data_IF_405105511161
#
_entry.id   IF_405105511161
#
_cell.length_a   1.000
_cell.length_b   1.000
_cell.length_c   1.000
_cell.angle_alpha   90.00
_cell.angle_beta   90.00
_cell.angle_gamma   90.00
#
_symmetry.space_group_name_H-M   'P 1'
#
loop_
_entity.id
_entity.type
_entity.pdbx_description
1 polymer ?
#
# COMPACT_ATOMS: atom_id res chain seq x y z
N UNK A 1 -6.12 9.71 14.24
CA UNK A 1 -5.68 10.48 14.19
C UNK A 1 -4.53 11.26 14.92
N UNK A 2 -4.55 11.55 16.11
CA UNK A 2 -4.03 11.98 17.08
C UNK A 2 -2.20 10.95 16.93
N UNK A 3 -2.62 9.66 16.97
CA UNK A 3 -1.55 9.05 16.61
C UNK A 3 -0.54 9.00 15.70
N UNK A 4 -1.43 9.83 14.52
CA UNK A 4 -0.13 9.48 13.38
C UNK A 4 0.57 11.44 13.52
N UNK A 5 0.28 11.96 14.39
CA UNK A 5 0.74 13.19 14.84
C UNK A 5 1.63 13.46 15.65
N UNK A 6 1.46 12.57 16.52
CA UNK A 6 2.71 12.47 17.74
C UNK A 6 4.34 12.32 17.63
N UNK A 7 4.88 12.05 16.37
CA UNK A 7 6.25 12.11 16.57
C UNK A 7 6.55 12.09 15.04
N UNK A 8 7.56 13.03 14.29
CA UNK A 8 8.35 13.28 13.02
C UNK A 8 8.94 11.98 13.12
N UNK A 9 9.66 10.82 14.02
CA UNK A 9 9.94 9.27 13.51
C UNK A 9 9.26 8.31 13.14
N UNK A 10 7.83 8.66 13.04
CA UNK A 10 6.81 7.48 12.44
C UNK A 10 7.26 7.86 11.21
N UNK A 11 6.61 6.75 10.15
CA UNK A 11 7.36 6.11 9.01
C UNK A 11 5.81 5.86 8.50
N UNK A 12 5.22 5.22 9.27
CA UNK A 12 4.09 3.85 8.75
C UNK A 12 2.90 4.29 9.65
N UNK A 13 1.89 3.79 9.34
CA UNK A 13 0.94 2.84 10.18
C UNK A 13 0.22 1.97 9.60
N UNK A 14 0.37 1.04 10.69
CA UNK A 14 0.24 -1.04 10.45
C UNK A 14 -1.13 -1.01 11.28
N UNK A 15 -2.15 -1.72 9.82
CA UNK A 15 -3.00 -2.17 10.88
C UNK A 15 -3.11 -3.74 11.43
N UNK A 16 -3.39 -3.78 12.57
CA UNK A 16 -3.08 -5.03 13.80
C UNK A 16 -4.62 -5.31 13.94
N UNK A 17 -4.86 -5.78 13.11
CA UNK A 17 -6.21 -6.65 12.84
C UNK A 17 -6.98 -7.99 13.90
N UNK A 18 -5.94 -8.74 14.14
CA UNK A 18 -6.10 -9.13 15.68
C UNK A 18 -6.45 -8.65 16.43
N UNK A 19 -5.31 -7.66 16.95
CA UNK A 19 -5.54 -6.39 18.22
C UNK A 19 -6.93 -5.67 18.40
N UNK A 20 -7.00 -4.90 16.70
CA UNK A 20 -8.56 -4.60 16.73
C UNK A 20 -9.41 -5.39 16.86
N UNK A 21 -9.48 -6.23 16.68
CA UNK A 21 -10.85 -7.66 16.14
C UNK A 21 -10.77 -8.01 17.60
N UNK A 22 -10.10 -8.08 18.93
CA UNK A 22 -10.24 -8.28 19.85
C UNK A 22 -10.44 -6.88 20.66
N UNK A 23 -10.34 -5.60 20.39
CA UNK A 23 -10.40 -5.17 21.11
C UNK A 23 -12.19 -4.44 20.71
N UNK A 24 -12.61 -4.60 20.27
CA UNK A 24 -13.90 -4.49 19.51
C UNK A 24 -14.62 -5.74 19.99
N UNK A 25 -14.32 -6.83 20.04
CA UNK A 25 -15.11 -8.01 20.41
C UNK A 25 -15.86 -8.51 19.14
N UNK A 26 -14.87 -8.20 17.76
CA UNK A 26 -15.11 -9.21 16.72
C UNK A 26 -15.05 -10.27 16.57
N UNK A 27 -15.74 -11.05 16.05
CA UNK A 27 -15.36 -12.58 15.68
C UNK A 27 -13.84 -12.72 14.72
N UNK A 28 -12.89 -13.29 15.03
CA UNK A 28 -11.52 -13.56 14.51
C UNK A 28 -12.05 -14.43 13.53
N UNK A 29 -11.60 -14.41 12.62
CA UNK A 29 -11.59 -15.08 11.56
C UNK A 29 -10.26 -15.96 11.06
N UNK A 30 -9.22 -15.71 11.33
CA UNK A 30 -7.81 -15.90 11.10
C UNK A 30 -7.08 -15.78 12.20
N UNK A 31 -6.44 -16.65 12.56
CA UNK A 31 -5.19 -16.27 13.73
C UNK A 31 -4.03 -15.41 13.40
N UNK A 32 -4.16 -14.46 12.20
CA UNK A 32 -2.40 -14.24 11.47
C UNK A 32 -2.88 -12.99 11.04
N UNK A 33 -4.02 -12.48 11.07
CA UNK A 33 -5.01 -11.48 9.60
C UNK A 33 -6.36 -11.69 9.10
N UNK A 34 -6.18 -10.64 7.57
CA UNK A 34 -6.72 -11.39 6.62
C UNK A 34 -7.07 -13.39 6.35
N UNK A 35 -8.19 -12.99 6.01
CA UNK A 35 -8.52 -15.24 5.67
C UNK A 35 -9.46 -15.32 4.56
N UNK A 36 -9.14 -16.31 4.00
CA UNK A 36 -10.74 -16.83 2.95
C UNK A 36 -11.89 -16.66 3.79
N UNK A 37 -12.33 -16.90 5.24
CA UNK A 37 -13.57 -17.23 5.31
C UNK A 37 -14.03 -16.10 6.08
N UNK A 38 -13.46 -15.09 5.67
CA UNK A 38 -13.64 -13.59 5.86
C UNK A 38 -15.07 -13.25 5.35
N UNK A 39 -15.78 -13.41 4.05
CA UNK A 39 -16.85 -13.49 3.28
C UNK A 39 -18.13 -13.99 3.72
N UNK A 40 -17.78 -15.29 4.75
CA UNK A 40 -18.30 -16.25 5.13
C UNK A 40 -19.26 -15.92 6.59
N UNK A 41 -18.54 -14.82 7.08
CA UNK A 41 -18.69 -13.59 8.64
C UNK A 41 -19.70 -12.63 7.79
N UNK A 42 -19.15 -12.14 6.66
CA UNK A 42 -19.76 -10.79 6.24
C UNK A 42 -19.51 -10.41 4.71
N UNK A 43 -20.30 -10.67 4.01
CA UNK A 43 -20.30 -10.57 2.75
C UNK A 43 -19.59 -9.04 1.67
N UNK A 44 -19.73 -8.14 2.43
CA UNK A 44 -18.66 -7.06 1.98
C UNK A 44 -17.57 -7.38 2.77
N UNK A 45 -16.56 -6.06 2.61
CA UNK A 45 -15.07 -5.89 3.38
C UNK A 45 -15.47 -5.59 4.46
N UNK A 46 -15.63 -6.17 5.50
CA UNK A 46 -15.47 -5.72 7.09
C UNK A 46 -14.75 -5.06 7.42
N UNK A 47 -13.12 -5.03 7.41
CA UNK A 47 -12.65 -3.76 7.92
C UNK A 47 -12.26 -2.88 6.66
N UNK A 48 -13.45 -2.61 5.60
CA UNK A 48 -13.48 -1.48 4.90
C UNK A 48 -13.13 0.09 5.44
N UNK A 49 -14.39 0.52 6.47
CA UNK A 49 -14.34 1.44 7.36
C UNK A 49 -12.95 1.84 8.24
N UNK A 50 -12.05 0.79 8.78
CA UNK A 50 -11.07 1.08 9.21
C UNK A 50 -10.31 1.30 8.65
N UNK A 51 -9.74 0.62 7.63
CA UNK A 51 -8.19 0.82 6.99
C UNK A 51 -9.01 2.01 6.22
N UNK A 52 -9.79 2.70 5.68
CA UNK A 52 -10.20 3.84 5.37
C UNK A 52 -9.75 5.23 6.31
N UNK A 53 -10.07 4.80 7.39
CA UNK A 53 -9.38 5.74 8.45
C UNK A 53 -8.48 5.62 8.49
N UNK A 54 -7.57 4.76 8.47
CA UNK A 54 -6.21 4.82 8.73
C UNK A 54 -5.41 5.16 7.17
N UNK A 55 -5.69 4.68 6.33
CA UNK A 55 -5.02 5.44 5.06
C UNK A 55 -5.19 7.11 5.28
N UNK A 56 -6.64 7.59 5.82
CA UNK A 56 -7.00 9.26 5.69
C UNK A 56 -6.34 9.83 6.68
N UNK A 57 -5.57 8.84 7.95
CA UNK A 57 -4.94 9.41 9.28
C UNK A 57 -3.68 9.65 8.37
N UNK A 58 -2.96 8.55 7.91
CA UNK A 58 -1.71 7.90 7.68
C UNK A 58 -1.11 9.74 6.69
N UNK A 59 -2.43 9.58 5.62
CA UNK A 59 -2.26 10.51 4.62
C UNK A 59 -2.12 11.67 4.55
N UNK A 60 -2.70 12.38 5.94
CA UNK A 60 -2.87 13.59 6.42
C UNK A 60 -1.82 14.15 7.03
N UNK A 61 -0.88 13.40 7.29
CA UNK A 61 0.76 13.77 7.55
C UNK A 61 1.80 13.15 6.79
N UNK A 62 1.80 12.75 5.70
CA UNK A 62 2.54 12.15 4.47
C UNK A 62 2.99 10.92 5.24
N UNK A 63 2.19 10.11 6.30
CA UNK A 63 3.22 8.63 6.61
C UNK A 63 2.25 7.36 5.53
N UNK A 64 3.06 6.38 5.72
CA UNK A 64 2.75 5.13 4.83
C UNK A 64 1.19 4.65 5.59
N UNK A 65 0.59 4.30 4.69
CA UNK A 65 -0.57 3.05 5.40
C UNK A 65 0.17 1.77 4.99
N UNK A 66 0.04 0.34 6.17
CA UNK A 66 0.07 -0.70 5.81
C UNK A 66 -0.93 -1.44 6.40
N UNK A 67 -1.59 -2.53 5.36
CA UNK A 67 -2.16 -3.32 5.46
C UNK A 67 -1.76 -4.54 6.75
N UNK A 68 -2.94 -4.85 7.00
CA UNK A 68 -2.71 -6.12 8.22
C UNK A 68 -2.32 -7.63 7.25
N UNK A 69 -1.41 -8.50 7.62
CA UNK A 69 -1.24 -10.04 6.87
C UNK A 69 -2.38 -10.20 6.26
N UNK A 70 -2.51 -11.45 5.43
CA UNK A 70 -3.38 -12.39 5.27
C UNK A 70 -2.65 -13.55 5.93
N UNK A 71 -2.96 -14.22 6.50
CA UNK A 71 -3.15 -15.11 7.85
C UNK A 71 -3.00 -16.49 6.60
N UNK A 72 -3.68 -17.06 5.74
CA UNK A 72 -2.89 -18.31 4.93
C UNK A 72 -2.17 -17.92 3.96
N UNK A 73 -0.79 -18.34 4.22
CA UNK A 73 0.48 -17.96 3.11
C UNK A 73 0.40 -19.09 1.87
N UNK A 74 -0.42 -19.87 1.92
CA UNK A 74 -0.65 -21.10 0.63
C UNK A 74 -1.65 -20.42 0.02
N UNK A 75 -2.94 -20.13 0.25
CA UNK A 75 -3.67 -19.05 -0.55
C UNK A 75 -3.66 -18.37 -1.51
N UNK A 76 -2.67 -17.97 -2.67
CA UNK A 76 -2.27 -17.15 -3.27
C UNK A 76 -3.50 -16.38 -3.76
N UNK A 77 -4.35 -16.87 -4.11
CA UNK A 77 -5.63 -16.27 -4.29
C UNK A 77 -6.41 -15.17 -3.87
N UNK A 78 -6.14 -15.64 -2.57
CA UNK A 78 -6.88 -14.95 -1.43
C UNK A 78 -5.91 -13.42 -1.54
N UNK A 79 -5.01 -13.89 -1.20
CA UNK A 79 -3.86 -12.84 -0.74
C UNK A 79 -3.77 -11.92 -1.77
N UNK A 80 -3.75 -12.32 -3.05
CA UNK A 80 -3.77 -11.32 -4.51
C UNK A 80 -5.04 -10.51 -3.94
N UNK A 81 -5.98 -11.06 -4.16
CA UNK A 81 -7.44 -10.41 -3.59
C UNK A 81 -7.52 -9.26 -2.62
N UNK A 82 -7.20 -9.47 -1.32
CA UNK A 82 -6.93 -8.61 -0.47
C UNK A 82 -5.55 -8.03 -0.47
N UNK A 83 -4.90 -8.52 -1.31
CA UNK A 83 -3.73 -7.01 -1.37
C UNK A 83 -3.95 -5.65 -2.53
N UNK A 84 -5.42 -6.21 -3.60
CA UNK A 84 -5.72 -5.44 -4.45
C UNK A 84 -6.56 -4.74 -3.93
N UNK A 85 -7.31 -5.30 -2.69
CA UNK A 85 -8.43 -4.22 -2.19
C UNK A 85 -8.03 -3.49 -1.33
N UNK A 86 -6.82 -4.12 -0.37
CA UNK A 86 -6.07 -3.02 0.39
C UNK A 86 -5.38 -1.82 -0.59
N UNK A 87 -4.88 -2.30 -1.60
CA UNK A 87 -4.46 -1.07 -2.82
C UNK A 87 -5.34 0.02 -3.13
N UNK A 88 -6.85 -0.36 -3.19
CA UNK A 88 -7.76 -0.05 -3.66
C UNK A 88 -8.16 1.49 -2.68
N UNK A 89 -8.11 0.50 -1.52
CA UNK A 89 -8.65 1.84 -0.74
C UNK A 89 -6.97 2.72 -0.45
N UNK A 90 -6.08 2.61 -0.80
CA UNK A 90 -4.82 3.80 -0.49
C UNK A 90 -3.91 3.38 0.00
N UNK A 91 -3.98 1.87 0.60
CA UNK A 91 -3.10 1.60 1.43
C UNK A 91 -1.51 1.55 0.56
N UNK A 92 0.12 1.65 1.04
CA UNK A 92 1.04 1.47 0.21
C UNK A 92 1.92 0.25 0.02
N UNK A 93 1.11 -0.81 1.17
CA UNK A 93 1.66 -1.71 1.57
C UNK A 93 0.65 -2.67 2.17
N UNK A 94 1.38 -4.16 2.17
CA UNK A 94 0.80 -5.12 2.57
C UNK A 94 1.80 -5.79 3.62
N UNK A 95 1.08 -5.90 5.11
CA UNK A 95 2.45 -7.11 6.14
C UNK A 95 2.48 -8.34 5.81
N UNK A 96 3.45 -8.68 5.40
CA UNK A 96 4.21 -10.05 5.21
C UNK A 96 4.74 -11.14 6.28
N UNK A 97 3.90 -12.61 6.47
CA UNK A 97 4.39 -13.16 7.19
C UNK A 97 5.03 -14.41 7.00
N UNK A 98 4.84 -14.32 5.80
CA UNK A 98 6.04 -15.69 4.87
C UNK A 98 6.94 -15.28 3.73
N UNK A 99 7.71 -15.76 3.36
CA UNK A 99 8.62 -14.88 2.51
C UNK A 99 7.77 -15.59 1.55
N UNK A 100 7.14 -16.81 0.78
CA UNK A 100 6.28 -16.77 -0.58
C UNK A 100 5.24 -15.67 -0.89
N UNK A 101 4.94 -14.82 0.42
CA UNK A 101 4.13 -13.89 0.00
C UNK A 101 4.57 -12.70 -0.56
N UNK A 102 5.88 -12.04 -0.41
CA UNK A 102 6.64 -11.35 -1.00
C UNK A 102 6.73 -10.52 -2.21
N UNK A 103 6.88 -11.73 -2.96
CA UNK A 103 6.62 -11.76 -4.34
C UNK A 103 5.36 -11.03 -4.99
N UNK A 104 3.64 -11.67 -4.93
CA UNK A 104 2.50 -11.19 -4.80
C UNK A 104 2.01 -9.85 -4.52
N UNK A 105 2.55 -9.80 -3.19
CA UNK A 105 2.44 -8.40 -2.33
C UNK A 105 3.32 -7.45 -3.26
N UNK A 106 4.11 -7.31 -4.00
CA UNK A 106 5.07 -6.19 -4.82
C UNK A 106 4.54 -6.33 -5.55
N UNK A 107 3.84 -7.54 -6.40
CA UNK A 107 3.40 -7.49 -8.13
C UNK A 107 2.06 -6.40 -7.51
N UNK A 108 1.47 -6.73 -6.63
CA UNK A 108 0.22 -6.01 -6.27
C UNK A 108 0.40 -4.74 -6.50
N UNK A 109 1.30 -3.81 -5.16
CA UNK A 109 1.67 -2.59 -4.94
C UNK A 109 2.54 -1.87 -5.58
N UNK A 110 3.29 -2.49 -6.52
CA UNK A 110 4.11 -2.02 -7.99
C UNK A 110 3.03 -0.97 -9.17
N UNK A 111 3.75 -0.24 -9.49
CA UNK A 111 3.02 0.85 -10.68
C UNK A 111 3.02 -0.31 -11.70
N UNK A 112 2.21 -0.22 -12.09
CA UNK A 112 1.89 -1.24 -13.62
C UNK A 112 2.40 -0.71 -14.97
N UNK A 113 2.57 -1.08 -16.41
CA UNK A 113 3.43 -0.62 -17.28
C UNK A 113 2.22 0.99 -17.48
N UNK A 114 1.06 0.06 -17.39
CA UNK A 114 -0.32 1.43 -18.05
C UNK A 114 0.08 2.89 -17.04
N UNK A 115 0.03 2.48 -16.06
CA UNK A 115 0.26 3.67 -14.95
C UNK A 115 1.21 4.43 -15.34
N UNK A 116 2.33 3.93 -15.18
CA UNK A 116 3.75 4.88 -15.50
C UNK A 116 3.60 5.28 -16.91
N UNK A 117 2.96 4.63 -18.02
CA UNK A 117 2.85 5.69 -19.26
C UNK A 117 2.47 6.75 -19.05
N UNK A 118 1.10 6.68 -18.23
CA UNK A 118 0.09 7.59 -18.03
C UNK A 118 0.86 8.69 -17.06
N UNK A 119 1.57 8.62 -16.38
CA UNK A 119 2.37 9.54 -15.19
C UNK A 119 3.46 10.12 -16.36
N UNK A 120 4.00 9.12 -16.99
CA UNK A 120 5.37 10.32 -17.71
C UNK A 120 4.20 10.91 -18.75
N UNK A 121 3.56 10.76 -19.67
CA UNK A 121 2.65 11.63 -20.39
C UNK A 121 2.43 12.71 -19.43
N UNK A 122 1.74 12.69 -18.56
CA UNK A 122 1.17 13.68 -17.21
C UNK A 122 2.52 14.41 -17.29
N UNK A 123 3.31 14.36 -17.02
CA UNK A 123 4.58 14.89 -16.50
C UNK A 123 5.47 15.60 -17.79
N UNK A 124 5.30 15.09 -18.56
CA UNK A 124 5.76 15.67 -19.96
C UNK A 124 4.86 16.74 -20.71
N UNK A 125 3.78 16.41 -20.85
CA UNK A 125 2.60 17.37 -21.15
C UNK A 125 2.55 18.78 -20.25
N UNK A 126 2.65 18.38 -18.75
CA UNK A 126 3.27 19.96 -17.70
C UNK A 126 4.02 20.45 -17.93
N UNK A 127 4.94 19.80 -18.21
CA UNK A 127 6.92 20.29 -18.55
C UNK A 127 6.40 21.21 -19.38
N UNK A 128 5.93 20.96 -20.63
CA UNK A 128 5.56 21.74 -21.59
C UNK A 128 4.50 23.09 -21.90
N UNK A 129 3.89 22.56 -21.34
CA UNK A 129 3.01 23.77 -20.38
C UNK A 129 3.63 24.82 -19.95
N UNK A 130 4.28 24.68 -18.86
CA UNK A 130 4.73 25.37 -18.01
C UNK A 130 5.88 26.43 -18.67
N UNK A 131 6.72 25.54 -19.67
CA UNK A 131 7.41 26.22 -20.81
C UNK A 131 6.78 27.30 -21.51
N UNK A 132 5.22 27.10 -21.86
CA UNK A 132 4.59 27.99 -22.97
C UNK A 132 3.69 28.84 -22.10
N UNK A 133 3.94 29.44 -20.47
CA UNK A 133 3.32 29.81 -19.56
C UNK A 133 1.69 30.00 -19.54
N UNK A 134 1.39 28.45 -20.04
CA UNK A 134 -0.15 28.12 -19.89
C UNK A 134 -0.71 26.84 -18.41
N UNK A 135 -1.61 27.70 -17.93
CA UNK A 135 -2.05 27.24 -16.82
C UNK A 135 -2.47 26.18 -16.79
N UNK A 136 -3.26 25.44 -17.92
CA UNK A 136 -4.12 24.21 -18.02
C UNK A 136 -3.50 23.13 -18.99
N UNK A 137 -3.59 22.36 -18.45
CA UNK A 137 -3.21 21.09 -19.76
C UNK A 137 -4.07 20.31 -19.88
N UNK A 138 -4.57 19.04 -21.06
CA UNK A 138 -5.18 18.45 -21.36
C UNK A 138 -4.70 17.11 -22.07
N UNK A 139 -4.51 16.00 -20.93
CA UNK A 139 -4.05 14.76 -21.94
C UNK A 139 -4.88 13.90 -22.27
N UNK A 140 -5.23 13.09 -23.45
CA UNK A 140 -6.00 11.94 -23.89
C UNK A 140 -7.82 12.61 -23.64
N UNK A 141 -7.36 13.98 -23.52
CA UNK A 141 -9.08 14.55 -23.54
C UNK A 141 -9.43 14.78 -21.89
N UNK A 142 -8.43 14.50 -20.90
CA UNK A 142 -8.75 14.89 -20.05
C UNK A 142 -7.82 16.41 -19.69
N UNK A 143 -8.74 16.91 -18.66
CA UNK A 143 -7.94 18.44 -18.25
C UNK A 143 -6.98 17.58 -17.16
N UNK A 144 -5.56 18.03 -16.89
CA UNK A 144 -4.96 17.82 -15.83
C UNK A 144 -4.83 18.79 -14.62
N UNK A 145 -5.24 18.99 -13.43
CA UNK A 145 -5.40 19.65 -12.52
C UNK A 145 -4.10 19.54 -11.30
N UNK A 146 -4.04 19.95 -10.55
CA UNK A 146 -2.47 19.94 -9.94
C UNK A 146 -2.93 18.90 -8.87
N UNK A 147 -3.78 18.05 -8.75
CA UNK A 147 -4.07 16.64 -8.02
C UNK A 147 -4.06 15.37 -8.91
N UNK A 148 -4.38 15.60 -10.04
CA UNK A 148 -3.77 14.68 -11.44
C UNK A 148 -1.99 14.94 -11.23
N UNK A 149 -1.65 15.98 -11.28
CA UNK A 149 -0.15 15.96 -11.14
C UNK A 149 0.39 15.55 -10.11
N UNK A 150 0.29 15.52 -8.68
CA UNK A 150 0.67 15.14 -7.35
C UNK A 150 0.21 13.73 -7.60
N UNK A 151 -0.69 13.16 -8.01
CA UNK A 151 -0.61 11.76 -8.22
C UNK A 151 0.75 11.10 -9.09
N UNK A 152 0.90 11.61 -10.34
CA UNK A 152 1.50 11.39 -11.39
C UNK A 152 2.84 11.48 -10.99
N UNK A 153 3.64 12.32 -10.02
CA UNK A 153 4.70 12.85 -9.31
C UNK A 153 4.69 11.45 -8.10
N UNK A 154 3.67 10.91 -7.75
CA UNK A 154 3.92 10.07 -6.98
C UNK A 154 4.12 8.67 -7.53
N UNK A 155 3.21 8.66 -8.60
CA UNK A 155 3.91 7.33 -9.05
C UNK A 155 5.02 7.11 -9.65
N UNK A 156 5.60 8.45 -10.81
CA UNK A 156 6.92 7.58 -11.08
C UNK A 156 8.20 8.04 -9.44
N UNK A 157 7.63 8.60 -8.39
CA UNK A 157 8.86 8.29 -7.58
C UNK A 157 8.50 6.94 -7.45
N UNK A 158 7.66 6.32 -6.90
CA UNK A 158 7.31 4.72 -6.49
C UNK A 158 8.39 4.09 -7.37
N UNK A 159 8.57 4.47 -8.71
CA UNK A 159 9.88 3.64 -9.60
C UNK A 159 10.76 3.97 -9.50
N UNK A 160 11.72 4.94 -8.96
CA UNK A 160 12.63 5.33 -8.53
C UNK A 160 13.00 4.40 -6.87
N UNK A 161 12.02 4.72 -5.97
CA UNK A 161 12.16 3.89 -4.60
C UNK A 161 11.59 2.55 -5.51
N UNK A 162 11.99 1.74 -6.14
CA UNK A 162 11.86 -0.04 -6.23
C UNK A 162 12.71 -0.82 -5.49
N UNK A 163 13.88 -0.11 -5.19
CA UNK A 163 14.86 -0.79 -4.04
C UNK A 163 14.46 -0.03 -2.68
N UNK A 164 13.73 0.49 -2.50
CA UNK A 164 13.67 0.68 -1.19
C UNK A 164 12.56 0.18 -0.16
N UNK A 165 11.23 -0.31 -1.16
CA UNK A 165 10.40 -1.24 -0.79
C UNK A 165 10.53 -2.62 0.27
N UNK A 166 12.03 -3.33 0.00
CA UNK A 166 12.41 -3.74 0.72
C UNK A 166 12.89 -3.41 2.23
N UNK A 167 13.01 -2.14 2.63
CA UNK A 167 12.91 -1.96 3.78
C UNK A 167 12.22 -2.23 4.39
N UNK A 168 10.79 -1.86 4.26
CA UNK A 168 9.53 -1.95 4.64
C UNK A 168 8.95 -3.43 5.04
N UNK A 169 9.18 -4.69 4.00
CA UNK A 169 8.64 -6.03 3.94
C UNK A 169 9.89 -6.43 5.32
N UNK A 170 11.04 -5.61 5.34
CA UNK A 170 12.07 -5.94 6.48
C UNK A 170 11.59 -6.19 7.80
N UNK A 171 11.01 -5.46 8.16
CA UNK A 171 10.28 -5.21 9.94
C UNK A 171 10.47 -6.65 10.64
N UNK A 172 10.65 -7.56 9.99
CA UNK A 172 10.45 -8.73 10.77
C UNK A 172 12.30 -9.49 10.64
N UNK A 173 13.33 -9.10 9.98
CA UNK A 173 14.62 -8.87 9.78
C UNK A 173 15.49 -8.45 11.51
N UNK A 174 14.70 -7.55 11.61
CA UNK A 174 15.29 -6.18 13.12
C UNK A 174 15.17 -7.55 14.57
N UNK A 175 13.94 -8.19 14.51
CA UNK A 175 13.82 -8.68 15.66
C UNK A 175 14.41 -9.90 15.95
N UNK A 176 14.76 -10.35 14.76
CA UNK A 176 15.49 -12.14 14.97
C UNK A 176 16.93 -12.17 14.69
N UNK A 177 17.48 -11.28 15.33
CA UNK A 177 18.90 -11.64 15.19
C UNK A 177 19.40 -13.12 15.61
N UNK A 178 19.41 -13.79 14.28
CA UNK A 178 20.13 -15.11 14.65
C UNK A 178 19.53 -15.87 13.42
N UNK A 179 20.60 -16.40 12.45
CA UNK A 179 20.57 -16.78 11.07
C UNK A 179 20.28 -16.62 9.86
N UNK A 180 21.15 -16.02 9.15
CA UNK A 180 21.78 -16.35 7.88
C UNK A 180 20.52 -15.52 6.71
N UNK A 181 21.12 -15.09 6.08
CA UNK A 181 21.50 -14.34 4.77
C UNK A 181 21.06 -15.35 3.74
N UNK A 182 19.34 -14.53 3.47
CA UNK A 182 18.56 -15.36 1.86
C UNK A 182 18.56 -13.82 1.09
N UNK A 183 19.39 -13.18 0.97
CA UNK A 183 19.69 -12.37 -0.74
C UNK A 183 21.21 -12.58 -1.18
N UNK A 184 21.56 -13.76 -1.83
CA UNK A 184 22.27 -14.23 -2.70
C UNK A 184 22.12 -15.48 -3.67
N UNK A 185 20.95 -15.22 -4.29
CA UNK A 185 21.31 -16.41 -5.57
C UNK A 185 20.75 -15.78 -6.51
N UNK A 186 20.81 -14.70 -7.69
CA UNK A 186 20.72 -15.19 -9.29
C UNK A 186 19.49 -14.11 -9.52
#
# INVERSE_FOLDING_TARGET
EAIAATSSRLEALVFGIADYSRAIGAPLVSLSGHGENEKSVYSGHRWHYVLSRLVAAAKSVDLQAIDAPYGNFRDVIGLQQSATQAQALGCDGKWAIHPDQLGMIQQVFSPNTAELELAQKVLEAVRAAEKQGLGTVAVDGQMIDQATLKLAKKFWKKTEQKASCYRLCCFWKASNSASSCWLNSE
#
